data_IF_662846252736
#
_entry.id   IF_662846252736
#
_cell.length_a   1.000
_cell.length_b   1.000
_cell.length_c   1.000
_cell.angle_alpha   90.00
_cell.angle_beta   90.00
_cell.angle_gamma   90.00
#
_symmetry.space_group_name_H-M   'P 1'
#
loop_
_entity.id
_entity.type
_entity.pdbx_description
1 polymer ?
#
# COMPACT_ATOMS: atom_id res chain seq x y z
N UNK A 1 11.18 3.84 9.91
CA UNK A 1 11.12 4.60 11.64
C UNK A 1 11.50 4.37 12.22
N UNK A 2 10.50 3.00 12.78
CA UNK A 2 10.15 1.91 14.12
C UNK A 2 11.55 1.31 14.15
N UNK A 3 11.95 0.78 13.18
CA UNK A 3 13.28 0.20 12.86
C UNK A 3 14.43 0.76 13.83
N UNK A 4 14.62 2.08 13.41
CA UNK A 4 15.50 2.82 14.22
C UNK A 4 15.48 2.92 15.71
N UNK A 5 13.96 3.28 16.20
CA UNK A 5 13.87 3.55 17.42
C UNK A 5 14.19 1.84 18.38
N UNK A 6 13.79 0.57 17.66
CA UNK A 6 14.14 -0.54 17.98
C UNK A 6 15.33 -0.32 18.52
N UNK A 7 16.10 -0.54 17.53
CA UNK A 7 17.64 -0.72 17.18
C UNK A 7 18.45 0.12 18.71
N UNK A 8 17.89 1.44 18.76
CA UNK A 8 18.43 1.88 19.72
C UNK A 8 17.93 1.58 21.13
N UNK A 9 16.46 1.24 21.18
CA UNK A 9 16.73 0.90 22.78
C UNK A 9 16.84 -0.62 22.79
N UNK A 10 17.19 -1.47 21.87
CA UNK A 10 18.13 -2.81 22.39
C UNK A 10 19.56 -2.38 22.51
N UNK A 11 20.15 -1.32 22.35
CA UNK A 11 21.61 -0.76 22.73
C UNK A 11 21.64 -0.83 23.91
N UNK A 12 20.43 0.43 24.63
CA UNK A 12 20.29 0.51 25.67
C UNK A 12 19.74 -0.08 27.18
N UNK A 13 19.23 -1.51 26.98
CA UNK A 13 19.09 -2.58 27.60
C UNK A 13 20.49 -3.57 28.04
N UNK A 14 19.40 -4.38 28.89
CA UNK A 14 20.32 -5.49 29.43
C UNK A 14 20.57 -6.75 28.40
N UNK A 15 21.62 -7.27 27.86
CA UNK A 15 21.59 -8.29 26.59
C UNK A 15 20.28 -9.23 26.85
N UNK A 16 20.16 -9.66 28.23
CA UNK A 16 19.60 -11.05 28.48
C UNK A 16 17.60 -10.57 27.90
N UNK A 17 17.97 -9.01 28.63
CA UNK A 17 16.24 -8.62 28.53
C UNK A 17 15.99 -8.14 27.29
N UNK A 18 17.24 -7.22 26.43
CA UNK A 18 17.34 -7.11 24.70
C UNK A 18 16.86 -8.26 23.82
N UNK A 19 17.62 -9.01 24.21
CA UNK A 19 17.53 -10.63 23.57
C UNK A 19 15.76 -10.67 23.64
N UNK A 20 15.13 -11.22 24.86
CA UNK A 20 13.86 -11.79 24.60
C UNK A 20 12.80 -10.09 24.07
N UNK A 21 13.25 -9.16 24.55
CA UNK A 21 12.49 -8.07 23.74
C UNK A 21 12.59 -7.72 22.39
N UNK A 22 13.91 -7.86 21.63
CA UNK A 22 14.08 -8.39 20.19
C UNK A 22 13.74 -9.40 19.69
N UNK A 23 13.24 -10.41 20.17
CA UNK A 23 12.46 -11.44 19.95
C UNK A 23 11.31 -11.61 19.62
N UNK A 24 10.39 -10.66 20.36
CA UNK A 24 9.11 -10.62 20.63
C UNK A 24 8.88 -9.81 19.71
N UNK A 25 9.82 -8.44 19.56
CA UNK A 25 9.02 -7.33 18.81
C UNK A 25 9.13 -7.64 17.40
N UNK A 26 10.23 -8.69 16.69
CA UNK A 26 10.80 -9.36 15.45
C UNK A 26 9.42 -9.97 15.51
N UNK A 27 8.74 -10.82 16.20
CA UNK A 27 7.77 -11.55 15.62
C UNK A 27 6.72 -10.46 15.56
N UNK A 28 6.34 -9.33 16.48
CA UNK A 28 5.21 -8.81 16.17
C UNK A 28 5.53 -8.24 14.64
N UNK A 29 6.51 -7.68 14.38
CA UNK A 29 6.95 -6.96 13.14
C UNK A 29 7.28 -7.61 11.87
N UNK A 30 7.50 -8.89 11.53
CA UNK A 30 7.21 -9.87 11.06
C UNK A 30 5.69 -10.18 10.93
N UNK A 31 4.99 -10.53 11.60
CA UNK A 31 3.37 -10.83 11.54
C UNK A 31 2.89 -9.65 10.44
N UNK A 32 3.44 -8.41 11.14
CA UNK A 32 2.71 -6.96 10.29
C UNK A 32 2.89 -6.95 8.83
N UNK A 33 3.85 -7.17 8.82
CA UNK A 33 4.77 -7.16 7.11
C UNK A 33 4.22 -8.10 6.78
N UNK A 34 3.50 -9.43 6.98
CA UNK A 34 3.43 -10.31 6.39
C UNK A 34 1.71 -10.08 6.19
N UNK A 35 0.83 -9.28 7.24
CA UNK A 35 -0.27 -8.95 6.57
C UNK A 35 -0.38 -8.10 5.97
N UNK A 36 0.26 -6.76 6.05
CA UNK A 36 0.48 -6.03 4.90
C UNK A 36 0.71 -6.72 3.64
N UNK A 37 1.53 -7.34 3.34
CA UNK A 37 2.01 -7.92 2.03
C UNK A 37 1.05 -8.92 1.21
N UNK A 38 0.10 -9.69 2.41
CA UNK A 38 -1.19 -10.04 2.07
C UNK A 38 -2.29 -9.77 1.30
N UNK A 39 -2.41 -7.88 2.66
CA UNK A 39 -3.30 -7.25 1.80
C UNK A 39 -3.12 -6.71 0.06
N UNK A 40 -1.89 -6.17 0.31
CA UNK A 40 -1.58 -5.79 -1.19
C UNK A 40 -1.65 -6.89 -2.31
N UNK A 41 -1.04 -7.87 -1.79
CA UNK A 41 -1.76 -8.87 -3.08
C UNK A 41 -2.93 -9.34 -3.24
N UNK A 42 -3.81 -8.73 -2.43
CA UNK A 42 -5.30 -8.85 -2.11
C UNK A 42 -6.09 -8.03 -3.47
N UNK A 43 -5.57 -6.48 -3.15
CA UNK A 43 -5.10 -5.29 -4.01
C UNK A 43 -5.14 -5.67 -5.22
N UNK A 44 -3.91 -6.15 -5.45
CA UNK A 44 -3.45 -5.95 -6.68
C UNK A 44 -4.01 -7.25 -7.58
N UNK A 45 -4.64 -8.36 -6.94
CA UNK A 45 -5.47 -9.29 -7.62
C UNK A 45 -6.81 -8.54 -8.14
N UNK A 46 -7.48 -7.50 -7.11
CA UNK A 46 -8.58 -7.05 -7.54
C UNK A 46 -8.14 -6.05 -8.79
N UNK A 47 -7.49 -4.89 -8.31
CA UNK A 47 -6.94 -4.32 -9.49
C UNK A 47 -6.65 -4.98 -11.07
N UNK A 48 -6.06 -5.92 -11.16
CA UNK A 48 -5.82 -6.79 -12.41
C UNK A 48 -6.96 -7.20 -13.08
N UNK A 49 -8.11 -7.33 -11.86
CA UNK A 49 -9.56 -8.14 -12.94
C UNK A 49 -9.71 -6.77 -13.99
N UNK A 50 -9.46 -5.49 -13.25
CA UNK A 50 -9.96 -4.02 -14.61
C UNK A 50 -9.41 -4.35 -15.66
N UNK A 51 -10.63 -3.98 -16.80
CA UNK A 51 -10.13 -4.61 -17.57
C UNK A 51 -9.23 -3.41 -18.87
N UNK A 52 -9.69 -1.60 -18.14
CA UNK A 52 -9.59 -1.33 -18.41
C UNK A 52 -7.91 -0.91 -18.23
N UNK A 53 -6.86 -0.92 -19.49
CA UNK A 53 -5.43 -0.52 -18.86
C UNK A 53 -5.08 0.35 -18.37
N UNK A 54 -5.60 1.78 -19.18
CA UNK A 54 -5.24 3.15 -18.30
C UNK A 54 -5.62 2.94 -16.77
N UNK A 55 -6.97 2.41 -16.58
CA UNK A 55 -7.50 2.44 -15.33
C UNK A 55 -6.98 1.71 -14.52
N UNK A 56 -6.75 0.24 -14.83
CA UNK A 56 -5.70 -0.14 -14.20
C UNK A 56 -4.68 -0.49 -13.70
N UNK A 57 -3.28 1.02 -14.41
CA UNK A 57 -2.57 1.16 -14.30
C UNK A 57 -2.56 2.79 -13.41
N UNK A 58 -3.37 3.06 -13.44
CA UNK A 58 -4.02 4.31 -12.39
C UNK A 58 -4.24 3.85 -10.98
N UNK A 59 -4.87 2.62 -11.07
CA UNK A 59 -5.33 2.28 -9.50
C UNK A 59 -4.14 1.78 -8.92
N UNK A 60 -3.09 1.17 -9.86
CA UNK A 60 -1.43 0.36 -9.32
C UNK A 60 -1.16 1.26 -8.38
N UNK A 61 -0.67 2.87 -9.30
CA UNK A 61 0.38 3.60 -9.15
C UNK A 61 -0.51 4.38 -7.74
N UNK A 62 -1.92 4.65 -7.59
CA UNK A 62 -2.12 5.18 -6.53
C UNK A 62 -2.57 4.36 -5.38
N UNK A 63 -2.73 2.95 -5.67
CA UNK A 63 -2.98 1.80 -4.50
C UNK A 63 -1.84 0.73 -3.86
N UNK A 64 -0.98 0.69 -4.86
CA UNK A 64 -0.33 -0.23 -4.41
C UNK A 64 1.35 0.27 -4.45
N UNK A 65 1.61 1.63 -5.40
CA UNK A 65 2.71 2.36 -5.05
C UNK A 65 2.54 3.23 -4.30
N UNK A 66 1.23 3.84 -4.11
CA UNK A 66 1.30 4.88 -2.91
C UNK A 66 1.07 6.06 -3.24
N UNK A 67 1.53 6.52 -4.82
CA UNK A 67 1.96 7.62 -5.16
C UNK A 67 0.51 8.79 -5.02
N UNK A 68 0.79 10.15 -4.87
CA UNK A 68 -0.37 11.48 -5.10
C UNK A 68 -0.88 11.24 -6.20
N UNK A 69 -2.38 11.56 -6.93
CA UNK A 69 -2.64 11.91 -8.10
C UNK A 69 -2.03 12.83 -8.84
N UNK A 70 -1.29 13.54 -8.59
CA UNK A 70 -0.36 14.34 -9.39
C UNK A 70 0.89 13.32 -10.05
N UNK A 71 1.71 13.01 -9.15
CA UNK A 71 2.23 11.62 -9.28
C UNK A 71 2.08 11.06 -10.17
N UNK A 72 0.86 10.24 -10.07
CA UNK A 72 0.21 9.34 -11.13
C UNK A 72 0.04 9.48 -12.55
N UNK A 73 -0.48 11.00 -12.55
CA UNK A 73 -0.89 11.70 -13.68
C UNK A 73 0.92 11.33 -14.66
N UNK A 74 1.88 12.01 -13.51
CA UNK A 74 3.19 12.18 -14.44
C UNK A 74 3.86 10.57 -15.10
N UNK A 75 3.45 9.77 -14.07
CA UNK A 75 4.00 8.31 -14.49
C UNK A 75 3.32 7.51 -15.51
N UNK A 76 1.91 8.47 -15.94
CA UNK A 76 0.99 7.68 -17.21
C UNK A 76 1.16 8.83 -18.16
N UNK A 77 1.50 10.04 -18.05
CA UNK A 77 1.50 10.93 -19.14
C UNK A 77 0.30 11.79 -19.03
N UNK A 78 -0.45 12.06 -18.26
CA UNK A 78 -1.75 12.66 -18.17
C UNK A 78 -1.44 13.87 -17.34
N UNK A 79 -2.24 15.26 -17.53
CA UNK A 79 -2.28 15.91 -16.55
C UNK A 79 -3.53 15.66 -14.83
N UNK A 80 -3.31 16.27 -14.10
CA UNK A 80 -3.99 16.09 -13.05
C UNK A 80 -5.57 15.95 -13.43
N UNK A 81 -5.92 16.97 -14.13
CA UNK A 81 -7.60 16.99 -14.27
C UNK A 81 -7.88 15.95 -14.97
N UNK A 82 -6.97 15.32 -16.29
CA UNK A 82 -7.18 14.19 -16.45
C UNK A 82 -7.51 12.47 -15.47
N UNK A 83 -6.70 12.84 -14.88
CA UNK A 83 -6.28 11.94 -13.85
C UNK A 83 -7.76 12.07 -13.23
N UNK A 84 -7.99 12.53 -12.49
CA UNK A 84 -9.93 12.83 -11.90
C UNK A 84 -10.96 12.37 -12.96
N UNK A 85 -10.75 12.83 -13.69
CA UNK A 85 -12.08 12.44 -15.27
C UNK A 85 -12.14 10.82 -15.25
N UNK A 86 -10.76 10.21 -15.55
CA UNK A 86 -10.17 8.90 -15.63
C UNK A 86 -10.89 8.41 -14.35
N UNK A 87 -10.31 8.56 -13.13
CA UNK A 87 -11.34 8.24 -11.85
C UNK A 87 -12.96 8.71 -11.62
N UNK A 88 -13.14 9.18 -12.06
CA UNK A 88 -15.00 9.55 -11.73
C UNK A 88 -15.75 8.55 -12.77
N UNK A 89 -15.06 8.46 -13.66
CA UNK A 89 -15.55 7.35 -15.16
C UNK A 89 -15.32 6.45 -14.70
N UNK A 90 -14.30 5.70 -13.98
CA UNK A 90 -14.03 4.43 -13.23
C UNK A 90 -15.18 4.03 -12.23
N UNK A 91 -15.36 4.98 -11.57
CA UNK A 91 -16.94 5.24 -10.57
C UNK A 91 -17.45 4.39 -10.75
N UNK A 92 -18.43 4.78 -11.95
CA UNK A 92 -19.68 4.65 -12.44
C UNK A 92 -19.42 2.99 -12.92
N UNK A 93 -18.74 2.23 -12.90
CA UNK A 93 -18.01 0.41 -12.81
C UNK A 93 -18.37 -0.27 -11.26
N UNK A 94 -19.23 -0.86 -11.66
CA UNK A 94 -20.10 -1.64 -10.13
C UNK A 94 -18.55 -2.37 -9.23
N UNK A 95 -17.43 -3.32 -10.32
CA UNK A 95 -16.47 -3.57 -10.02
C UNK A 95 -15.47 -2.86 -9.44
N UNK A 96 -15.30 -1.58 -10.10
CA UNK A 96 -14.27 -0.68 -9.38
C UNK A 96 -14.83 -0.27 -8.13
N UNK A 97 -16.10 0.51 -8.23
CA UNK A 97 -16.51 0.46 -7.01
C UNK A 97 -16.39 -0.21 -5.37
N UNK A 98 -16.93 -1.74 -6.10
CA UNK A 98 -16.51 -2.90 -5.12
C UNK A 98 -15.00 -2.79 -4.73
N UNK A 99 -14.14 -2.12 -5.65
CA UNK A 99 -12.22 -2.61 -4.77
C UNK A 99 -12.25 -1.20 -4.39
N UNK A 100 -13.19 -0.29 -4.63
CA UNK A 100 -12.16 1.39 -3.65
C UNK A 100 -13.46 1.13 -2.09
N UNK A 101 -14.60 0.67 -2.14
CA UNK A 101 -15.20 -0.22 -0.98
C UNK A 101 -14.62 -0.20 -0.17
N UNK A 102 -13.60 -1.36 -0.64
CA UNK A 102 -12.94 -2.34 0.24
C UNK A 102 -11.48 -1.48 0.79
N UNK A 103 -11.18 -0.59 0.20
CA UNK A 103 -9.81 0.04 0.40
C UNK A 103 -10.20 1.42 1.29
N UNK A 104 -11.29 1.29 1.61
CA UNK A 104 -12.40 2.48 2.26
C UNK A 104 -12.51 1.91 3.28
#
# INVERSE_FOLDING_TARGET
MYRYNFLEVEKEVNKKLAQEFNNKATDFFTNKIQECEEEQKKILVYIEGIQDQIIQATFKEKFINGKSWSEVGECIGYSLTHIQRIYKKALQDDYIKSIINYLM
#
